data_IF_203802880105
#
_entry.id   IF_203802880105
#
_cell.length_a   1.000
_cell.length_b   1.000
_cell.length_c   1.000
_cell.angle_alpha   90.00
_cell.angle_beta   90.00
_cell.angle_gamma   90.00
#
_symmetry.space_group_name_H-M   'P 1'
#
loop_
_entity.id
_entity.type
_entity.pdbx_description
1 polymer ?
#
# COMPACT_ATOMS: atom_id res chain seq x y z
N UNK A 1 -40.82 -1.66 -6.89
CA UNK A 1 -39.65 -1.45 -7.25
C UNK A 1 -38.15 -2.27 -6.94
N UNK A 2 -37.98 -3.23 -7.87
CA UNK A 2 -36.57 -3.85 -7.24
C UNK A 2 -35.50 -3.31 -7.48
N UNK A 3 -34.98 -2.15 -6.84
CA UNK A 3 -33.76 -1.00 -6.63
C UNK A 3 -32.69 -2.68 -7.40
N UNK A 4 -32.05 -1.92 -8.39
CA UNK A 4 -30.76 -2.70 -9.25
C UNK A 4 -30.13 -2.63 -8.02
N UNK A 5 -29.35 -3.93 -7.69
CA UNK A 5 -28.46 -4.34 -6.57
C UNK A 5 -26.88 -3.42 -7.39
N UNK A 6 -26.11 -2.75 -6.78
CA UNK A 6 -24.47 -2.74 -7.11
C UNK A 6 -23.98 -3.84 -7.63
N UNK A 7 -23.41 -4.12 -8.85
CA UNK A 7 -22.09 -4.95 -9.19
C UNK A 7 -20.95 -4.47 -9.19
N UNK A 8 -20.27 -5.04 -8.12
CA UNK A 8 -19.21 -4.84 -8.26
C UNK A 8 -18.39 -5.99 -8.45
N UNK A 9 -16.77 -5.96 -9.26
CA UNK A 9 -16.02 -6.35 -9.42
C UNK A 9 -14.88 -6.70 -8.71
N UNK A 10 -14.96 -7.94 -7.39
CA UNK A 10 -13.88 -7.32 -7.00
C UNK A 10 -12.35 -7.88 -7.53
N UNK A 11 -11.09 -7.21 -7.42
CA UNK A 11 -10.13 -8.22 -8.28
C UNK A 11 -9.36 -8.08 -7.39
N UNK A 12 -8.58 -9.61 -7.45
CA UNK A 12 -7.63 -9.86 -6.03
C UNK A 12 -6.44 -10.84 -7.24
N UNK A 13 -5.75 -11.36 -6.61
CA UNK A 13 -4.78 -12.06 -6.94
C UNK A 13 -3.52 -11.60 -7.52
N UNK A 14 -3.65 -11.66 -8.56
CA UNK A 14 -2.92 -10.15 -9.46
C UNK A 14 -1.56 -11.42 -9.75
N UNK A 15 -0.14 -9.91 -9.79
CA UNK A 15 0.92 -11.23 -10.39
C UNK A 15 1.65 -10.93 -10.08
N UNK A 16 1.95 -10.01 -9.05
CA UNK A 16 2.67 -9.09 -7.97
C UNK A 16 3.48 -10.01 -7.05
N UNK A 17 4.47 -9.99 -6.20
CA UNK A 17 5.02 -10.86 -5.24
C UNK A 17 4.08 -10.80 -4.19
N UNK A 18 3.17 -9.87 -3.61
CA UNK A 18 2.15 -9.78 -2.91
C UNK A 18 0.95 -10.30 -3.13
N UNK A 19 0.65 -11.46 -4.22
CA UNK A 19 -0.63 -11.71 -4.36
C UNK A 19 -1.23 -12.44 -3.26
N UNK A 20 -0.60 -13.29 -2.62
CA UNK A 20 -1.04 -13.84 -1.54
C UNK A 20 -1.90 -13.27 -0.44
N UNK A 21 -1.21 -11.71 -0.22
CA UNK A 21 -1.77 -10.71 0.72
C UNK A 21 -3.06 -10.03 0.23
N UNK A 22 -2.91 -10.46 -1.24
CA UNK A 22 -4.48 -9.48 -2.12
C UNK A 22 -5.91 -10.82 -1.93
N UNK A 23 -5.09 -12.21 -1.94
CA UNK A 23 -5.87 -12.95 -1.70
C UNK A 23 -6.58 -13.18 -0.47
N UNK A 24 -6.23 -12.95 0.60
CA UNK A 24 -6.27 -12.84 2.26
C UNK A 24 -7.14 -11.46 2.04
N UNK A 25 -6.83 -10.49 1.84
CA UNK A 25 -7.52 -9.07 2.20
C UNK A 25 -9.01 -9.03 1.41
N UNK A 26 -9.08 -9.50 -0.04
CA UNK A 26 -10.03 -10.04 -0.93
C UNK A 26 -10.82 -10.84 -0.23
N UNK A 27 -10.43 -11.90 0.55
CA UNK A 27 -11.48 -12.89 1.03
C UNK A 27 -12.48 -12.15 2.15
N UNK A 28 -11.95 -10.85 2.99
CA UNK A 28 -12.79 -10.19 4.12
C UNK A 28 -13.35 -9.50 3.07
N UNK A 29 -12.96 -8.78 2.11
CA UNK A 29 -13.82 -7.67 1.63
C UNK A 29 -14.87 -8.12 0.89
N UNK A 30 -14.81 -9.36 0.36
CA UNK A 30 -15.81 -10.43 -0.76
C UNK A 30 -16.78 -10.59 0.73
N UNK A 31 -16.66 -11.19 1.92
CA UNK A 31 -17.68 -11.15 2.64
C UNK A 31 -18.54 -10.31 3.14
N UNK A 32 -17.95 -9.11 3.41
CA UNK A 32 -18.45 -8.07 3.77
C UNK A 32 -19.35 -7.18 2.40
N UNK A 33 -19.33 -7.24 1.12
CA UNK A 33 -20.10 -6.77 -0.41
C UNK A 33 -21.20 -8.27 -0.26
N UNK A 34 -20.81 -9.31 -0.21
CA UNK A 34 -22.45 -10.23 0.17
C UNK A 34 -23.23 -9.93 1.57
N UNK A 35 -22.36 -9.38 2.75
CA UNK A 35 -23.27 -8.83 3.82
C UNK A 35 -23.93 -7.62 3.30
N UNK A 36 -23.49 -6.93 2.37
CA UNK A 36 -24.19 -5.61 2.28
C UNK A 36 -25.31 -5.83 1.15
N UNK A 37 -25.28 -7.34 0.56
CA UNK A 37 -26.30 -7.61 -0.40
C UNK A 37 -26.11 -7.34 -2.11
N UNK A 38 -24.37 -6.92 -2.19
CA UNK A 38 -24.14 -6.73 -3.62
C UNK A 38 -23.94 -7.70 -4.15
N UNK A 39 -24.32 -7.17 -5.56
CA UNK A 39 -23.93 -8.43 -6.64
C UNK A 39 -22.16 -8.60 -6.55
N UNK A 40 -21.49 -9.66 -6.64
CA UNK A 40 -20.22 -9.64 -6.53
C UNK A 40 -19.55 -10.61 -7.49
N UNK A 41 -18.81 -10.20 -8.53
CA UNK A 41 -18.16 -11.07 -9.64
C UNK A 41 -16.87 -10.81 -8.98
N UNK A 42 -15.91 -12.22 -8.69
CA UNK A 42 -14.20 -12.11 -8.52
C UNK A 42 -13.95 -12.30 -9.41
N UNK A 43 -12.74 -11.20 -9.99
CA UNK A 43 -11.77 -11.55 -11.03
C UNK A 43 -10.22 -11.51 -10.55
N UNK A 44 -9.65 -12.38 -10.84
CA UNK A 44 -8.32 -12.57 -11.13
C UNK A 44 -7.71 -11.94 -12.33
N UNK A 45 -7.07 -10.70 -12.53
CA UNK A 45 -6.65 -10.07 -13.77
C UNK A 45 -5.42 -11.34 -13.98
N UNK A 46 -4.15 -11.74 -13.29
CA UNK A 46 -3.65 -12.24 -13.71
C UNK A 46 -3.89 -13.94 -14.38
N UNK A 47 -4.84 -14.02 -14.44
CA UNK A 47 -5.48 -15.29 -15.39
C UNK A 47 -6.30 -15.42 -16.47
N UNK A 48 -6.55 -13.78 -17.26
CA UNK A 48 -7.28 -13.27 -17.96
C UNK A 48 -8.74 -14.12 -18.19
N UNK A 49 -9.09 -13.99 -19.28
CA UNK A 49 -10.62 -14.45 -19.24
C UNK A 49 -10.71 -15.75 -18.54
N UNK A 50 -9.79 -16.78 -18.70
CA UNK A 50 -10.23 -17.87 -17.66
C UNK A 50 -10.13 -17.75 -16.09
N UNK A 51 -11.51 -17.99 -15.46
CA UNK A 51 -11.71 -17.52 -13.68
C UNK A 51 -12.12 -18.79 -13.06
N UNK A 52 -11.46 -18.78 -11.88
CA UNK A 52 -12.23 -19.90 -11.54
C UNK A 52 -13.54 -20.24 -11.02
N UNK A 53 -14.17 -21.40 -11.27
CA UNK A 53 -16.00 -21.68 -11.64
C UNK A 53 -16.45 -21.20 -9.73
N UNK A 54 -15.71 -21.55 -8.77
CA UNK A 54 -16.21 -21.15 -7.42
C UNK A 54 -15.35 -20.14 -6.62
N UNK A 55 -15.90 -19.57 -5.61
CA UNK A 55 -15.65 -18.64 -5.15
C UNK A 55 -14.19 -19.35 -4.06
N UNK A 56 -14.45 -19.98 -3.35
CA UNK A 56 -13.23 -20.72 -2.55
C UNK A 56 -12.00 -21.05 -3.49
N UNK A 57 -12.67 -21.32 -5.10
CA UNK A 57 -11.08 -21.39 -5.69
C UNK A 57 -10.10 -20.35 -5.94
N UNK A 58 -10.53 -18.90 -5.95
CA UNK A 58 -9.91 -17.72 -6.03
C UNK A 58 -8.97 -17.19 -4.54
N UNK A 59 -9.12 -18.15 -3.56
CA UNK A 59 -9.09 -17.48 -2.28
C UNK A 59 -7.72 -18.74 -1.78
N UNK A 60 -7.37 -19.84 -2.68
CA UNK A 60 -6.58 -20.75 -2.62
C UNK A 60 -5.15 -20.43 -2.60
N UNK A 61 -4.16 -20.72 -1.78
CA UNK A 61 -3.13 -20.58 -1.73
C UNK A 61 -2.36 -21.33 -3.23
N UNK A 62 -3.10 -22.53 -3.60
CA UNK A 62 -2.50 -23.07 -5.02
C UNK A 62 -3.52 -22.08 -6.57
N UNK A 63 -2.48 -22.12 -7.36
CA UNK A 63 -2.85 -21.20 -8.66
C UNK A 63 -3.74 -22.24 -9.55
N UNK A 64 -4.83 -21.82 -10.28
CA UNK A 64 -5.50 -22.89 -10.99
C UNK A 64 -4.69 -22.62 -12.55
N UNK A 65 -4.20 -21.58 -12.42
CA UNK A 65 -4.13 -21.02 -14.22
C UNK A 65 -2.86 -20.44 -14.27
N UNK A 66 -2.26 -20.54 -15.24
CA UNK A 66 -0.88 -19.68 -15.33
C UNK A 66 -0.82 -18.05 -15.01
N UNK A 67 -0.16 -17.63 -14.04
CA UNK A 67 0.19 -16.14 -13.65
C UNK A 67 1.14 -15.28 -14.92
N UNK A 68 -0.19 -14.08 -15.19
CA UNK A 68 0.82 -12.67 -16.06
C UNK A 68 0.33 -12.01 -16.15
N UNK A 69 1.23 -11.12 -15.94
CA UNK A 69 0.86 -9.55 -15.79
C UNK A 69 0.16 -9.08 -17.29
N UNK A 70 0.48 -10.24 -18.25
CA UNK A 70 0.16 -9.69 -20.03
C UNK A 70 -1.58 -10.28 -20.06
N UNK A 71 -1.87 -10.60 -18.86
CA UNK A 71 -3.42 -11.49 -19.21
C UNK A 71 -4.32 -10.24 -18.39
N UNK A 72 -3.67 -9.02 -17.61
CA UNK A 72 -4.51 -7.97 -16.97
C UNK A 72 -5.34 -7.23 -18.34
N UNK A 73 -4.83 -7.04 -19.54
CA UNK A 73 -5.04 -6.00 -20.76
C UNK A 73 -6.66 -7.29 -20.99
N UNK A 74 -6.49 -8.82 -21.54
CA UNK A 74 -7.37 -9.52 -22.04
C UNK A 74 -8.51 -9.67 -20.93
N UNK A 75 -8.10 -9.64 -19.41
CA UNK A 75 -9.19 -9.33 -18.50
C UNK A 75 -10.34 -8.77 -18.76
N UNK A 76 -9.32 -7.47 -18.49
CA UNK A 76 -10.43 -5.95 -18.77
C UNK A 76 -10.90 -5.75 -19.84
N UNK A 77 -10.39 -5.87 -20.72
CA UNK A 77 -10.87 -6.27 -22.09
C UNK A 77 -12.49 -7.26 -22.11
N UNK A 78 -12.46 -8.60 -21.87
CA UNK A 78 -13.45 -9.15 -21.63
C UNK A 78 -15.00 -8.82 -21.49
N UNK A 79 -15.85 -9.59 -21.60
CA UNK A 79 -17.34 -9.72 -21.16
C UNK A 79 -17.39 -9.77 -19.44
N UNK A 80 -16.63 -9.81 -18.68
CA UNK A 80 -16.16 -10.02 -17.07
C UNK A 80 -16.48 -8.59 -17.00
N UNK A 81 -16.27 -7.49 -17.29
CA UNK A 81 -16.67 -6.60 -17.19
C UNK A 81 -17.92 -5.74 -17.54
N UNK A 82 -18.87 -6.56 -18.59
CA UNK A 82 -19.55 -5.68 -19.35
C UNK A 82 -21.01 -5.14 -18.15
N UNK A 83 -21.46 -5.99 -17.12
CA UNK A 83 -22.53 -5.79 -16.33
C UNK A 83 -21.88 -4.94 -14.85
N UNK A 84 -20.87 -4.76 -14.71
CA UNK A 84 -20.02 -4.25 -13.87
C UNK A 84 -20.20 -2.67 -13.55
N UNK A 85 -20.64 -2.10 -12.00
CA UNK A 85 -20.96 -0.75 -12.01
C UNK A 85 -19.70 -0.22 -11.54
N UNK A 86 -18.74 -0.85 -10.41
CA UNK A 86 -17.72 -0.39 -9.94
C UNK A 86 -16.55 -1.75 -9.58
N UNK A 87 -15.06 -1.28 -9.73
CA UNK A 87 -13.99 -2.37 -9.53
C UNK A 87 -13.75 -2.35 -8.25
N UNK A 88 -13.74 -3.28 -6.88
CA UNK A 88 -13.30 -2.88 -5.59
C UNK A 88 -11.74 -3.68 -5.97
N UNK A 89 -10.83 -2.80 -5.78
CA UNK A 89 -9.39 -3.19 -5.98
C UNK A 89 -8.50 -3.92 -4.65
N UNK A 90 -8.47 -4.90 -4.69
CA UNK A 90 -8.00 -5.98 -3.50
C UNK A 90 -6.82 -6.64 -3.91
N UNK A 91 -6.23 -5.74 -5.15
CA UNK A 91 -4.80 -5.95 -5.24
C UNK A 91 -3.92 -5.37 -4.26
N UNK A 92 -2.48 -6.35 -4.55
CA UNK A 92 -1.11 -5.26 -3.60
C UNK A 92 -0.36 -5.18 -4.39
N UNK A 93 0.67 -3.96 -4.14
CA UNK A 93 1.83 -4.14 -5.02
C UNK A 93 2.10 -3.63 -7.03
N UNK A 94 3.44 -4.40 -7.21
CA UNK A 94 2.98 -4.20 -8.74
C UNK A 94 1.80 -4.34 -9.28
N UNK A 95 1.28 -3.93 -10.61
CA UNK A 95 0.21 -4.16 -11.54
C UNK A 95 -0.68 -4.04 -10.70
N UNK A 96 -1.20 -3.68 -9.27
CA UNK A 96 -2.21 -3.33 -8.45
C UNK A 96 -2.45 -1.92 -8.16
N UNK A 97 -1.20 -1.25 -7.62
CA UNK A 97 -0.69 -0.13 -6.82
C UNK A 97 -0.02 0.86 -7.77
N UNK A 98 0.20 0.74 -9.11
CA UNK A 98 0.85 1.53 -9.63
C UNK A 98 0.54 2.30 -10.67
N UNK A 99 -0.50 2.14 -10.84
CA UNK A 99 -1.19 3.23 -12.12
C UNK A 99 -1.77 2.09 -13.50
N UNK A 100 -1.47 0.70 -13.52
CA UNK A 100 -1.56 0.04 -14.14
C UNK A 100 -2.51 -0.53 -14.77
N UNK A 101 -3.16 -1.07 -13.24
CA UNK A 101 -4.63 -1.73 -13.45
C UNK A 101 -5.72 -0.71 -13.77
N UNK A 102 -5.29 0.65 -13.01
CA UNK A 102 -6.11 1.39 -12.43
C UNK A 102 -6.51 2.27 -14.37
N UNK A 103 -5.46 2.34 -14.95
CA UNK A 103 -5.68 2.64 -16.77
C UNK A 103 -6.14 2.14 -17.17
N UNK A 104 -6.44 0.76 -17.34
CA UNK A 104 -6.62 -0.17 -17.80
C UNK A 104 -8.68 -0.29 -17.86
N UNK A 105 -8.61 0.27 -16.59
CA UNK A 105 -9.96 0.56 -15.80
C UNK A 105 -10.26 1.92 -16.59
N UNK A 106 -9.96 2.83 -16.74
CA UNK A 106 -10.29 3.62 -17.03
C UNK A 106 -10.76 3.91 -18.56
N UNK A 107 -9.55 3.45 -19.09
CA UNK A 107 -9.84 3.32 -20.71
C UNK A 107 -11.00 2.54 -21.06
N UNK A 108 -11.63 1.55 -20.41
CA UNK A 108 -13.09 0.99 -20.25
C UNK A 108 -14.17 1.46 -19.59
N UNK A 109 -13.89 2.68 -18.88
CA UNK A 109 -14.79 3.64 -18.51
C UNK A 109 -15.61 2.83 -17.46
N UNK A 110 -14.77 2.36 -16.19
CA UNK A 110 -14.93 1.73 -15.26
C UNK A 110 -14.51 2.41 -14.22
N UNK A 111 -15.63 2.57 -13.13
CA UNK A 111 -15.41 3.09 -11.93
C UNK A 111 -14.54 2.62 -10.58
N UNK A 112 -13.80 2.92 -10.49
CA UNK A 112 -12.95 1.74 -9.66
C UNK A 112 -12.86 2.36 -8.14
N UNK A 113 -12.54 2.00 -6.97
CA UNK A 113 -12.25 2.13 -5.75
C UNK A 113 -10.25 2.86 -5.57
N UNK A 114 -10.37 3.88 -4.65
CA UNK A 114 -8.98 4.05 -4.42
C UNK A 114 -8.35 5.02 -5.42
N UNK A 115 -7.40 5.74 -5.32
CA UNK A 115 -6.63 6.65 -6.02
C UNK A 115 -6.73 6.22 -7.56
N UNK A 116 -6.39 7.51 -8.12
CA UNK A 116 -5.92 7.18 -9.61
C UNK A 116 -4.70 6.81 -10.54
N UNK A 117 -4.67 6.84 -11.23
CA UNK A 117 -3.48 6.44 -12.25
C UNK A 117 -2.36 7.08 -12.14
N UNK A 118 -2.50 8.29 -12.11
CA UNK A 118 -1.38 9.39 -11.65
C UNK A 118 -0.61 9.46 -10.30
N UNK A 119 -1.73 9.38 -9.37
CA UNK A 119 -1.58 9.43 -7.71
C UNK A 119 -0.99 7.74 -7.06
N UNK A 120 -1.59 7.21 -7.97
CA UNK A 120 -1.17 5.17 -7.59
C UNK A 120 0.48 5.41 -7.91
N UNK A 121 0.56 5.97 -9.26
CA UNK A 121 2.28 5.36 -9.64
C UNK A 121 3.25 6.26 -9.07
N UNK A 122 2.55 7.30 -8.08
CA UNK A 122 3.26 8.38 -7.55
C UNK A 122 3.61 7.54 -6.38
N UNK A 123 2.46 7.22 -5.78
CA UNK A 123 2.73 6.59 -4.09
C UNK A 123 3.82 5.53 -4.47
N UNK A 124 3.65 5.03 -5.59
CA UNK A 124 4.49 3.90 -5.10
C UNK A 124 5.69 3.93 -5.64
N UNK A 125 6.48 4.69 -6.42
CA UNK A 125 7.62 5.77 -6.21
C UNK A 125 7.52 6.56 -4.91
N UNK A 126 8.82 5.57 -4.30
CA UNK A 126 8.94 6.31 -3.01
C UNK A 126 9.82 7.71 -3.02
N UNK A 127 10.89 7.42 -4.10
CA UNK A 127 11.73 9.28 -4.11
C UNK A 127 10.88 10.12 -4.94
N UNK A 128 9.85 9.74 -5.84
CA UNK A 128 9.06 11.01 -6.01
C UNK A 128 8.24 11.52 -5.47
N UNK A 129 7.41 10.54 -4.70
CA UNK A 129 6.75 10.90 -3.96
C UNK A 129 6.69 11.49 -2.59
N UNK A 130 8.34 11.55 -2.04
CA UNK A 130 9.30 12.19 -1.00
C UNK A 130 9.35 13.34 -1.53
N UNK A 131 9.96 13.53 -2.78
CA UNK A 131 10.12 15.03 -4.00
C UNK A 131 8.77 16.10 -3.32
N UNK A 132 7.75 15.37 -3.79
CA UNK A 132 6.53 15.87 -3.81
C UNK A 132 5.93 16.43 -2.55
N UNK A 133 6.47 15.06 -1.54
CA UNK A 133 5.75 15.67 -0.29
C UNK A 133 6.58 16.62 0.78
N UNK A 134 8.22 16.69 0.29
CA UNK A 134 8.72 17.96 0.71
C UNK A 134 8.85 19.37 0.04
N UNK A 135 8.81 19.36 -1.20
CA UNK A 135 7.81 20.61 -1.98
C UNK A 135 6.51 20.91 -1.39
N UNK A 136 5.69 20.71 -0.62
CA UNK A 136 4.53 20.36 0.14
C UNK A 136 4.92 20.89 2.11
N UNK A 137 6.25 20.83 2.10
CA UNK A 137 6.80 21.03 3.53
C UNK A 137 6.23 19.87 4.71
N UNK A 138 6.09 18.47 3.98
CA UNK A 138 6.10 17.28 4.84
C UNK A 138 7.10 16.55 4.91
N UNK A 139 7.63 16.74 6.40
CA UNK A 139 8.80 15.98 6.75
C UNK A 139 8.87 14.52 6.23
N UNK A 140 10.40 14.12 6.00
CA UNK A 140 10.52 13.01 4.84
C UNK A 140 12.05 12.54 5.55
N UNK A 141 12.71 11.26 5.29
CA UNK A 141 13.73 10.83 5.06
C UNK A 141 14.93 11.52 4.29
N UNK A 142 15.85 11.95 4.57
CA UNK A 142 16.86 12.42 3.50
C UNK A 142 17.18 11.04 3.08
N UNK A 143 17.56 11.09 1.73
CA UNK A 143 17.66 10.30 1.08
C UNK A 143 17.85 10.58 -0.60
N UNK A 144 18.63 9.55 -1.39
CA UNK A 144 18.84 9.79 -2.66
C UNK A 144 18.45 8.60 -3.18
N UNK A 145 18.70 8.07 -4.91
CA UNK A 145 18.03 7.16 -5.49
C UNK A 145 19.17 6.87 -6.34
N UNK A 146 19.77 5.21 -6.10
CA UNK A 146 20.53 4.96 -7.28
C UNK A 146 19.92 3.84 -7.96
N UNK A 147 20.60 3.46 -9.27
CA UNK A 147 20.15 2.95 -10.05
C UNK A 147 21.36 2.03 -10.70
N UNK A 148 20.55 0.78 -11.10
CA UNK A 148 21.55 -0.47 -11.51
C UNK A 148 22.89 -0.18 -11.84
N UNK A 149 23.01 0.92 -13.06
CA UNK A 149 24.04 0.99 -13.89
C UNK A 149 25.18 2.08 -12.74
N UNK A 150 24.69 2.32 -11.50
CA UNK A 150 25.70 3.32 -11.30
C UNK A 150 27.21 3.03 -10.32
N UNK A 151 28.41 3.18 -10.40
CA UNK A 151 29.39 2.74 -10.09
C UNK A 151 29.26 2.75 -8.30
N UNK A 152 30.25 1.57 -7.86
CA UNK A 152 29.75 1.18 -6.66
C UNK A 152 30.30 2.52 -5.61
N UNK A 153 31.45 3.01 -6.40
CA UNK A 153 32.62 3.97 -5.82
C UNK A 153 32.10 5.64 -5.85
N UNK A 154 30.98 5.79 -6.79
CA UNK A 154 30.23 6.58 -6.63
C UNK A 154 29.22 7.46 -5.17
N UNK A 155 28.29 6.43 -5.10
CA UNK A 155 27.99 5.69 -4.66
C UNK A 155 28.07 5.66 -3.13
N UNK A 156 29.45 5.08 -2.73
CA UNK A 156 29.89 5.08 -1.09
C UNK A 156 30.62 6.74 -0.99
N UNK A 157 31.16 7.30 -2.12
CA UNK A 157 31.26 8.76 -2.15
C UNK A 157 30.06 9.57 -1.43
N UNK A 158 29.55 9.74 -2.16
CA UNK A 158 27.74 10.11 -1.26
C UNK A 158 27.04 9.71 -0.21
N UNK A 159 27.42 8.35 0.05
CA UNK A 159 26.98 8.39 1.17
C UNK A 159 27.96 8.96 2.34
N UNK A 160 29.36 8.69 2.09
CA UNK A 160 30.39 9.50 3.36
C UNK A 160 30.24 11.07 3.73
N UNK A 161 29.60 11.23 2.53
CA UNK A 161 29.62 13.00 2.06
C UNK A 161 28.42 13.66 3.23
N UNK A 162 26.91 12.51 2.76
CA UNK A 162 25.92 13.21 2.80
C UNK A 162 25.70 12.40 4.01
N UNK A 163 25.65 11.54 4.54
CA UNK A 163 24.83 10.19 5.64
C UNK A 163 26.04 9.43 6.65
N UNK A 164 24.86 9.60 7.74
CA UNK A 164 25.76 9.12 8.75
C UNK A 164 25.00 7.54 8.53
N UNK A 165 25.19 6.53 9.37
CA UNK A 165 25.08 5.19 9.84
C UNK A 165 23.99 5.37 11.22
N UNK A 166 23.54 4.38 11.20
CA UNK A 166 22.76 3.32 10.35
C UNK A 166 21.99 3.79 9.03
N UNK A 167 21.95 3.21 7.73
CA UNK A 167 20.78 3.62 6.68
C UNK A 167 19.79 2.77 6.09
N UNK A 168 19.07 2.85 5.90
CA UNK A 168 18.01 2.23 5.00
C UNK A 168 18.36 2.33 3.45
N UNK A 169 18.53 0.79 3.10
CA UNK A 169 18.72 0.29 1.46
C UNK A 169 17.37 -0.46 1.13
N UNK A 170 16.16 0.11 0.45
CA UNK A 170 15.09 -0.86 -0.31
C UNK A 170 14.70 -0.75 -1.63
N UNK A 171 14.20 -1.24 -1.94
CA UNK A 171 14.20 -0.81 -3.57
C UNK A 171 12.82 0.20 -2.90
N UNK A 172 13.04 1.02 -4.79
CA UNK A 172 11.88 2.46 -4.28
C UNK A 172 10.61 2.23 -4.59
N UNK A 173 10.10 0.98 -5.59
CA UNK A 173 8.77 0.54 -6.00
C UNK A 173 8.20 -0.59 -5.81
N UNK A 174 8.67 -1.03 -4.18
CA UNK A 174 8.28 -2.33 -3.89
C UNK A 174 7.64 -1.79 -2.76
N UNK A 175 6.37 -2.92 -1.75
CA UNK A 175 5.54 -2.70 -0.89
C UNK A 175 6.38 -4.03 0.34
N UNK A 176 5.78 -3.79 1.41
CA UNK A 176 6.11 -5.46 2.08
C UNK A 176 7.73 -5.38 2.65
N UNK A 177 8.54 -4.69 2.74
CA UNK A 177 9.75 -4.42 3.47
C UNK A 177 10.46 -5.67 2.29
N UNK A 178 10.09 -5.93 1.31
CA UNK A 178 11.06 -6.53 0.29
C UNK A 178 12.00 -5.83 0.05
N UNK A 179 13.51 -6.38 -0.12
CA UNK A 179 14.72 -6.52 -0.61
C UNK A 179 15.04 -5.31 0.62
N UNK A 180 14.54 -4.78 1.94
CA UNK A 180 14.82 -4.14 2.68
C UNK A 180 15.95 -4.07 3.45
N UNK A 181 17.09 -3.58 4.10
CA UNK A 181 18.08 -3.45 4.74
C UNK A 181 18.90 -2.48 5.84
N UNK A 182 18.44 -2.88 6.76
CA UNK A 182 19.15 -1.17 7.78
C UNK A 182 20.66 -2.05 7.67
N UNK A 183 21.50 -1.18 7.06
CA UNK A 183 23.02 -0.82 6.93
C UNK A 183 23.48 -0.16 8.24
N UNK A 184 23.95 -0.73 9.07
CA UNK A 184 24.84 -0.65 10.62
C UNK A 184 26.57 0.15 9.96
N UNK A 185 26.83 0.26 8.92
CA UNK A 185 28.10 0.09 8.44
C UNK A 185 28.73 0.20 7.28
N UNK A 186 29.33 0.37 6.69
CA UNK A 186 29.40 0.42 5.09
C UNK A 186 29.90 -0.52 4.43
N UNK A 187 30.55 -1.87 4.84
CA UNK A 187 30.33 -3.20 4.46
C UNK A 187 29.27 -3.67 4.53
N UNK A 188 28.02 -3.25 5.01
CA UNK A 188 27.05 -3.80 4.79
C UNK A 188 26.29 -3.54 3.43
N UNK A 189 26.96 -2.21 2.88
CA UNK A 189 26.36 -1.49 1.51
C UNK A 189 26.31 -2.03 0.29
N UNK A 190 27.00 -3.06 0.17
CA UNK A 190 27.06 -3.98 -1.33
C UNK A 190 26.29 -4.76 -1.67
N UNK A 191 25.94 -5.33 0.00
CA UNK A 191 24.73 -6.66 -0.23
C UNK A 191 23.61 -6.26 -0.54
N UNK A 192 23.68 -5.01 0.61
CA UNK A 192 21.98 -4.29 0.61
C UNK A 192 21.69 -3.82 -0.24
N UNK A 193 22.53 -3.15 -1.62
CA UNK A 193 22.72 -2.90 -2.85
C UNK A 193 21.80 -4.51 -3.93
N UNK A 194 22.47 -5.08 -3.58
CA UNK A 194 22.41 -6.09 -4.93
C UNK A 194 21.47 -7.24 -3.95
N UNK A 195 20.90 -7.25 -2.82
CA UNK A 195 19.35 -7.47 -2.68
C UNK A 195 18.31 -6.65 -3.20
N UNK A 196 18.58 -5.44 -2.67
CA UNK A 196 17.14 -4.21 -3.40
C UNK A 196 17.29 -4.59 -4.77
N UNK A 197 18.08 -4.43 -6.04
CA UNK A 197 18.26 -4.60 -7.36
C UNK A 197 17.74 -6.02 -7.09
N UNK A 198 17.22 -7.16 -6.74
CA UNK A 198 16.94 -8.07 -7.24
C UNK A 198 15.11 -8.02 -7.23
N UNK A 199 14.71 -6.56 -6.83
CA UNK A 199 13.41 -6.22 -6.98
C UNK A 199 13.35 -4.97 -7.70
N UNK A 200 14.05 -4.65 -8.05
CA UNK A 200 13.64 -3.14 -8.67
C UNK A 200 14.90 -2.92 -9.53
N UNK A 201 14.67 -2.22 -10.32
CA UNK A 201 16.51 -1.55 -11.37
C UNK A 201 16.64 -0.04 -10.10
N UNK A 202 15.85 0.45 -9.38
CA UNK A 202 15.75 1.27 -8.57
C UNK A 202 16.19 1.56 -7.30
N UNK A 203 17.32 1.95 -6.70
CA UNK A 203 17.00 1.56 -4.70
C UNK A 203 17.22 3.10 -4.28
N UNK A 204 16.71 2.87 -3.48
CA UNK A 204 16.57 4.53 -2.46
C UNK A 204 17.29 3.98 -1.16
N UNK A 205 18.26 4.87 -0.97
CA UNK A 205 18.89 4.61 0.12
C UNK A 205 18.67 6.01 0.69
N UNK A 206 18.49 5.69 2.21
CA UNK A 206 17.92 7.31 3.52
C UNK A 206 18.44 7.04 4.84
N UNK A 207 18.20 8.20 5.46
CA UNK A 207 18.77 8.08 6.85
C UNK A 207 17.80 7.01 7.35
N UNK A 208 18.43 6.09 8.53
CA UNK A 208 17.27 5.87 9.34
C UNK A 208 16.94 6.80 10.25
N UNK A 209 15.55 6.40 10.86
CA UNK A 209 14.84 7.25 11.36
C UNK A 209 14.31 6.12 13.03
N UNK A 210 15.49 6.30 13.97
CA UNK A 210 15.27 5.64 15.51
C UNK A 210 14.08 6.03 15.79
N UNK A 211 13.28 5.44 16.98
CA UNK A 211 12.39 5.51 17.48
C UNK A 211 11.02 4.51 16.96
N UNK A 212 9.72 5.26 17.60
CA UNK A 212 8.43 4.71 17.08
C UNK A 212 7.69 5.00 15.78
N UNK A 213 7.10 3.27 15.31
CA UNK A 213 6.74 3.46 14.00
C UNK A 213 5.08 3.42 14.46
N UNK A 214 4.25 4.69 13.29
CA UNK A 214 3.42 5.34 13.35
C UNK A 214 2.41 4.84 12.03
N UNK A 215 1.12 5.13 11.85
CA UNK A 215 0.78 4.94 11.28
C UNK A 215 -0.85 5.88 11.14
N UNK A 216 -1.19 6.75 9.82
CA UNK A 216 -2.28 7.41 10.44
C UNK A 216 -3.23 7.06 8.93
N UNK A 217 -4.58 6.23 8.67
CA UNK A 217 -5.26 5.92 7.56
C UNK A 217 -6.31 7.28 7.73
N UNK A 218 -6.68 7.32 5.78
CA UNK A 218 -7.75 8.57 5.85
C UNK A 218 -8.68 7.81 4.88
N UNK A 219 -9.90 7.91 5.19
CA UNK A 219 -10.78 8.03 4.47
C UNK A 219 -11.96 9.29 4.20
N UNK A 220 -11.95 9.25 2.75
CA UNK A 220 -12.30 10.71 2.39
C UNK A 220 -11.74 11.83 3.13
N UNK A 221 -12.53 12.66 3.46
CA UNK A 221 -11.61 13.76 4.15
C UNK A 221 -11.67 13.36 6.08
N UNK A 222 -11.81 12.51 6.05
CA UNK A 222 -11.52 12.00 7.86
C UNK A 222 -10.21 11.72 8.04
N UNK A 223 -9.37 12.17 8.81
CA UNK A 223 -8.33 11.54 9.04
C UNK A 223 -8.27 10.58 10.45
N UNK A 224 -8.24 9.16 10.27
CA UNK A 224 -8.38 8.29 11.18
C UNK A 224 -7.24 8.62 12.82
N UNK A 225 -7.51 8.06 14.00
CA UNK A 225 -6.90 8.20 15.12
C UNK A 225 -4.99 7.62 14.21
N UNK A 226 -4.09 7.85 14.93
CA UNK A 226 -2.92 7.86 14.98
C UNK A 226 -2.96 6.34 15.35
N UNK A 227 -2.33 5.62 14.94
CA UNK A 227 -1.17 4.20 15.38
C UNK A 227 -0.21 3.65 15.59
N UNK A 228 0.30 3.51 16.60
CA UNK A 228 1.16 2.87 17.19
C UNK A 228 1.40 1.30 17.03
N UNK A 229 2.41 0.79 15.96
CA UNK A 229 3.03 -0.14 15.62
C UNK A 229 4.21 -0.24 16.87
N UNK A 230 4.53 -2.11 17.72
CA UNK A 230 5.36 -2.23 18.28
C UNK A 230 5.98 -3.64 18.13
N UNK A 231 6.87 -3.54 16.86
CA UNK A 231 6.78 -4.67 16.00
C UNK A 231 8.01 -5.81 16.98
N UNK A 232 8.09 -6.74 17.37
CA UNK A 232 8.98 -7.38 18.23
C UNK A 232 10.44 -7.71 17.32
N UNK A 233 10.49 -7.72 16.05
CA UNK A 233 11.67 -7.17 15.64
C UNK A 233 12.12 -5.69 15.85
N UNK A 234 13.22 -5.29 15.43
CA UNK A 234 13.53 -3.65 15.12
C UNK A 234 12.99 -3.13 14.30
N UNK A 235 12.60 -3.67 13.10
CA UNK A 235 11.60 -3.08 12.12
C UNK A 235 10.23 -4.19 12.17
N UNK A 236 9.33 -3.52 11.12
CA UNK A 236 7.95 -3.82 10.99
C UNK A 236 8.11 -4.35 9.66
N UNK A 237 8.61 -5.74 9.69
CA UNK A 237 9.35 -5.96 8.56
C UNK A 237 8.17 -7.45 8.22
N UNK A 238 7.64 -8.23 6.72
CA UNK A 238 6.87 -9.30 6.72
C UNK A 238 6.80 -10.10 7.77
N UNK A 239 7.44 -10.51 8.07
CA UNK A 239 7.12 -11.84 9.41
C UNK A 239 6.01 -10.73 10.95
N UNK A 240 6.51 -9.63 11.03
CA UNK A 240 5.96 -8.52 11.73
C UNK A 240 4.63 -8.24 11.35
N UNK A 241 4.38 -8.12 9.92
CA UNK A 241 2.89 -7.58 9.24
C UNK A 241 1.92 -8.72 9.36
N UNK A 242 2.59 -10.22 9.02
CA UNK A 242 1.61 -11.06 8.94
C UNK A 242 1.57 -12.65 9.60
N UNK A 243 2.83 -12.27 10.82
CA UNK A 243 2.49 -13.77 11.73
C UNK A 243 1.56 -13.20 13.13
N UNK A 244 0.49 -13.62 13.44
CA UNK A 244 -0.20 -13.45 14.69
C UNK A 244 0.79 -12.93 15.43
N UNK A 245 0.95 -12.29 16.70
CA UNK A 245 1.28 -11.84 18.09
C UNK A 245 2.84 -11.51 17.73
N UNK A 246 3.62 -10.93 16.87
CA UNK A 246 4.76 -10.20 15.94
C UNK A 246 4.80 -8.79 16.34
N UNK A 247 3.16 -8.39 16.31
CA UNK A 247 3.48 -6.82 16.65
C UNK A 247 2.08 -6.80 17.82
N UNK A 248 2.42 -5.54 18.74
CA UNK A 248 0.98 -4.83 19.65
C UNK A 248 0.95 -3.64 18.59
N UNK A 249 -0.28 -3.34 18.40
CA UNK A 249 -0.84 -1.85 17.64
C UNK A 249 -1.71 -1.24 19.02
N UNK A 250 -1.46 -0.03 19.18
CA UNK A 250 -2.02 0.94 20.14
C UNK A 250 -2.95 1.93 19.53
N UNK A 251 -4.47 2.12 19.12
CA UNK A 251 -4.83 3.10 18.39
C UNK A 251 -6.03 3.55 19.67
N UNK A 252 -6.30 4.82 20.22
CA UNK A 252 -5.25 5.97 19.33
C UNK A 252 -3.69 5.50 20.30
N UNK A 253 -2.61 6.02 19.69
CA UNK A 253 -1.65 6.11 20.23
C UNK A 253 -1.19 6.81 21.31
N UNK A 254 -0.70 6.09 22.39
CA UNK A 254 -0.34 7.06 23.45
C UNK A 254 0.78 8.55 23.06
N UNK A 255 0.28 9.31 22.34
CA UNK A 255 0.78 10.56 22.24
C UNK A 255 0.37 11.92 23.04
N UNK A 256 1.63 12.82 22.96
CA UNK A 256 0.72 14.13 23.27
C UNK A 256 -0.13 14.87 22.42
N UNK A 257 -1.35 15.37 22.52
CA UNK A 257 -2.44 15.64 21.47
C UNK A 257 -2.09 16.47 20.78
N UNK A 258 -1.15 17.61 20.74
CA UNK A 258 -0.93 18.34 19.90
C UNK A 258 0.17 17.77 18.73
N UNK A 259 0.86 16.49 19.34
CA UNK A 259 1.57 15.90 18.37
C UNK A 259 0.92 15.10 17.33
N UNK A 260 -0.15 14.43 18.13
CA UNK A 260 -0.85 13.61 17.36
C UNK A 260 -1.72 14.47 16.22
N UNK A 261 -2.49 15.44 16.91
CA UNK A 261 -3.21 16.41 15.40
C UNK A 261 -1.68 17.11 14.37
N UNK A 262 -0.68 16.65 14.44
CA UNK A 262 0.21 17.67 13.36
C UNK A 262 0.43 15.95 12.44
N UNK A 263 0.53 14.98 13.23
CA UNK A 263 0.69 13.78 12.86
C UNK A 263 -0.20 13.69 11.71
N UNK A 264 -1.73 14.10 12.20
CA UNK A 264 -2.79 13.85 11.35
C UNK A 264 -3.15 14.63 10.35
N UNK A 265 -2.46 15.85 9.89
CA UNK A 265 -2.57 17.24 9.41
C UNK A 265 -1.28 16.88 8.50
N UNK A 266 -0.34 16.40 8.88
CA UNK A 266 0.98 16.05 7.59
C UNK A 266 0.03 14.56 6.55
N UNK A 267 -0.56 13.91 7.64
CA UNK A 267 -0.83 13.02 6.85
C UNK A 267 -2.28 13.28 5.58
N UNK A 268 -2.64 14.17 5.99
CA UNK A 268 -3.88 15.23 4.61
C UNK A 268 -3.34 15.66 4.23
N UNK A 269 -2.53 16.61 4.24
CA UNK A 269 -1.11 17.15 3.12
C UNK A 269 -0.30 16.12 2.08
N UNK A 270 -0.05 15.04 2.89
CA UNK A 270 0.64 14.39 2.28
C UNK A 270 -0.56 13.37 0.93
N UNK A 271 -1.44 13.09 1.47
CA UNK A 271 -2.40 12.64 0.59
C UNK A 271 -3.64 13.43 -0.30
N UNK A 272 -3.49 14.74 -0.33
CA UNK A 272 -3.59 15.55 -1.28
C UNK A 272 -2.99 16.14 -2.11
N UNK A 273 -1.49 16.55 -1.63
CA UNK A 273 0.00 16.68 -2.23
C UNK A 273 0.10 15.46 -3.69
N UNK A 274 0.15 14.00 -2.83
CA UNK A 274 0.15 13.37 -3.94
C UNK A 274 -1.13 13.05 -4.88
N UNK A 275 -2.59 13.75 -4.74
CA UNK A 275 -3.34 13.40 -5.26
C UNK A 275 -4.22 12.32 -5.08
N UNK A 276 -4.23 11.65 -4.06
CA UNK A 276 -4.65 10.72 -3.17
C UNK A 276 -6.13 10.74 -3.34
N UNK A 277 -7.13 9.72 -3.64
CA UNK A 277 -8.46 9.87 -3.60
C UNK A 277 -8.77 8.37 -2.70
N UNK A 278 -10.26 8.58 -2.25
CA UNK A 278 -10.86 7.51 -1.77
C UNK A 278 -10.39 7.11 -0.40
N UNK A 279 -9.35 6.72 -0.37
CA UNK A 279 -8.39 6.61 0.93
C UNK A 279 -6.94 5.28 0.85
N UNK A 280 -6.38 5.96 1.87
CA UNK A 280 -4.82 5.76 1.91
C UNK A 280 -4.07 5.50 3.58
N UNK A 281 -3.70 5.15 3.57
CA UNK A 281 -2.74 5.06 4.97
C UNK A 281 -1.27 6.05 4.63
N UNK A 282 -0.68 6.85 5.67
CA UNK A 282 0.92 7.37 5.62
C UNK A 282 1.10 6.58 6.76
N UNK A 283 2.63 5.96 6.40
CA UNK A 283 3.56 5.40 7.76
C UNK A 283 4.54 6.39 7.82
N UNK A 284 4.66 6.73 9.04
CA UNK A 284 5.62 7.71 9.63
C UNK A 284 6.67 6.98 10.82
N UNK A 285 8.03 7.45 10.91
CA UNK A 285 8.64 6.92 11.97
C UNK A 285 8.83 8.55 13.02
N UNK A 286 8.54 8.37 14.39
CA UNK A 286 8.71 9.19 15.46
C UNK A 286 9.95 9.03 16.66
N UNK A 287 11.06 9.85 15.91
CA UNK A 287 12.27 9.99 16.96
C UNK A 287 12.12 10.27 18.38
N UNK A 288 13.00 10.23 19.10
CA UNK A 288 13.51 10.47 20.85
C UNK A 288 13.11 12.15 20.92
N UNK A 289 13.31 12.44 19.98
CA UNK A 289 13.33 14.17 19.84
C UNK A 289 11.72 14.73 19.53
N UNK A 290 10.86 13.87 19.57
CA UNK A 290 10.01 14.25 19.31
C UNK A 290 9.25 14.68 17.53
N UNK A 291 10.69 14.78 16.57
CA UNK A 291 10.25 15.17 15.50
C UNK A 291 9.88 13.75 14.60
N UNK A 292 8.66 14.03 13.90
CA UNK A 292 8.65 13.01 12.83
C UNK A 292 8.38 12.45 11.36
N UNK A 293 8.72 11.98 10.90
CA UNK A 293 8.75 11.69 9.76
C UNK A 293 8.10 10.95 8.67
N UNK A 294 7.80 10.74 7.27
CA UNK A 294 6.56 10.58 6.43
C UNK A 294 7.44 9.65 5.86
N UNK A 295 7.68 8.39 5.73
CA UNK A 295 8.24 7.07 4.94
C UNK A 295 7.47 7.16 4.09
N UNK A 296 6.27 6.57 3.88
CA UNK A 296 5.69 6.57 2.47
C UNK A 296 4.10 7.23 2.94
N UNK A 297 3.27 6.70 1.68
CA UNK A 297 1.83 6.49 1.37
C UNK A 297 1.33 5.60 0.85
N UNK A 298 0.74 4.81 0.87
CA UNK A 298 0.14 3.18 0.36
C UNK A 298 -1.57 3.78 0.17
N UNK A 299 -1.46 3.45 -1.28
CA UNK A 299 -2.94 3.69 -1.43
C UNK A 299 -3.85 3.00 -1.74
N UNK A 300 -3.17 1.85 -1.45
CA UNK A 300 -3.92 0.60 -1.66
C UNK A 300 -3.87 -0.33 -0.53
N UNK A 301 -4.56 0.05 1.00
CA UNK A 301 -3.37 -0.64 2.36
C UNK A 301 -4.23 -1.91 2.26
N UNK A 302 -3.66 -2.23 3.13
CA UNK A 302 -3.95 -4.13 3.22
C UNK A 302 -5.55 -3.77 3.99
N UNK A 303 -6.43 -4.66 3.83
CA UNK A 303 -8.20 -4.72 3.86
C UNK A 303 -8.33 -5.79 4.85
N UNK A 304 -7.59 -7.14 5.49
CA UNK A 304 -7.75 -7.91 6.31
C UNK A 304 -8.30 -7.35 7.75
N UNK A 305 -9.56 -7.69 8.42
CA UNK A 305 -9.85 -6.92 9.92
C UNK A 305 -8.70 -7.47 11.04
N UNK A 306 -7.87 -7.63 10.32
CA UNK A 306 -6.25 -7.20 11.33
C UNK A 306 -5.60 -6.54 10.74
N UNK A 307 -5.71 -5.59 10.25
CA UNK A 307 -4.90 -4.49 8.79
C UNK A 307 -4.97 -2.75 9.58
N UNK A 308 -4.06 -2.72 9.23
CA UNK A 308 -4.02 -1.03 9.93
C UNK A 308 -5.34 -0.14 10.06
N UNK A 309 -5.62 -0.19 8.61
CA UNK A 309 -6.30 0.88 8.21
C UNK A 309 -7.98 0.50 8.94
N UNK A 310 -8.01 -0.82 8.50
CA UNK A 310 -9.36 -1.37 9.77
C UNK A 310 -9.74 -1.41 10.95
N UNK A 311 -8.27 -0.96 11.54
CA UNK A 311 -7.85 -1.13 13.25
C UNK A 311 -8.28 0.38 13.72
N UNK A 312 -7.78 1.35 12.44
CA UNK A 312 -8.07 2.38 13.01
C UNK A 312 -9.41 2.93 12.91
N UNK A 313 -9.79 2.39 11.90
CA UNK A 313 -11.65 2.93 11.52
C UNK A 313 -12.29 2.29 12.61
N UNK A 314 -12.48 0.64 12.93
CA UNK A 314 -12.80 0.12 14.20
C UNK A 314 -12.77 1.56 15.86
N UNK A 315 -11.42 2.16 15.99
CA UNK A 315 -11.29 2.54 17.29
C UNK A 315 -12.52 3.70 17.22
N UNK A 316 -13.24 4.00 15.85
CA UNK A 316 -13.77 5.36 15.59
C UNK A 316 -14.94 4.71 15.40
N UNK A 317 -15.17 3.58 15.17
CA UNK A 317 -17.11 3.06 15.83
C UNK A 317 -17.19 2.44 13.83
N UNK A 318 -16.23 2.60 13.17
CA UNK A 318 -16.67 2.22 11.44
C UNK A 318 -16.37 0.77 11.48
N UNK A 319 -17.26 -0.22 11.36
CA UNK A 319 -16.97 -1.68 11.31
C UNK A 319 -16.39 -1.88 9.95
N UNK A 320 -15.88 -3.10 9.51
CA UNK A 320 -15.07 -3.33 8.54
C UNK A 320 -16.27 -2.92 7.12
N UNK A 321 -17.32 -4.02 7.66
CA UNK A 321 -18.48 -3.74 6.51
C UNK A 321 -19.06 -2.30 6.14
N UNK A 322 -18.84 -2.03 7.35
CA UNK A 322 -19.08 -0.37 6.76
C UNK A 322 -17.85 0.56 6.26
N UNK A 323 -16.71 0.08 6.69
CA UNK A 323 -15.56 0.26 6.07
C UNK A 323 -15.68 0.45 4.05
N UNK A 324 -16.25 -0.99 4.16
CA UNK A 324 -15.84 -1.63 2.61
C UNK A 324 -16.83 -0.68 1.83
N UNK A 325 -18.44 -0.48 2.29
CA UNK A 325 -19.21 0.25 2.34
C UNK A 325 -18.91 1.57 1.88
N UNK A 326 -17.87 2.73 2.89
CA UNK A 326 -17.83 3.63 2.35
C UNK A 326 -16.42 3.97 1.14
N UNK A 327 -16.04 2.84 1.07
CA UNK A 327 -14.89 2.81 0.09
C UNK A 327 -15.49 2.59 -0.89
N UNK A 328 -16.37 1.44 -1.01
CA UNK A 328 -17.23 1.52 -2.78
C UNK A 328 -17.83 2.76 -3.03
N UNK A 329 -18.92 3.38 -2.41
CA UNK A 329 -19.59 4.38 -2.32
C UNK A 329 -18.37 5.95 -2.87
N UNK A 330 -17.67 6.01 -2.34
CA UNK A 330 -16.64 7.42 -2.45
C UNK A 330 -15.91 6.75 -4.24
N UNK A 331 -16.05 5.82 -4.84
CA UNK A 331 -15.62 5.25 -5.92
C UNK A 331 -16.73 5.82 -6.76
N UNK A 332 -17.92 5.62 -6.50
CA UNK A 332 -19.74 6.08 -7.14
C UNK A 332 -19.73 7.58 -7.49
N UNK A 333 -19.12 8.38 -6.75
CA UNK A 333 -18.88 10.02 -6.36
C UNK A 333 -18.04 10.50 -7.64
#
# INVERSE_FOLDING_TARGET
>A
MNEKKLHVALLLGGASAEREVSKHSSQSIYNSLLELGYAVTLIDPAYGVKQPDRAEDFFSEKDLFPISSRNYLEAVNSSLFDTIDVAFLGLHGEWGEDGIIQSLLELRNIKYTGSDVLASSLTMDKMMSKIVMRDHSISVPNGFLVEKNYSYETVLEKIKKDFTFPLIIKPNDQGSTFGLTVCEKEEDILDALLLSFQYSDKTLIEEFIPGRELTVGILADEVLPVLEIRPKHTLYDYECKYTKGMSEYIVPADLPVELALQIQEQTRRAFVSLGCRGYARADFRLNDAGKFFCLEVNSLPGMTATSLLPKAAKAVGISFTQLVEKIVNLALT
#
